data_IF_535117054035
#
_entry.id   IF_535117054035
#
_cell.length_a   1.000
_cell.length_b   1.000
_cell.length_c   1.000
_cell.angle_alpha   90.00
_cell.angle_beta   90.00
_cell.angle_gamma   90.00
#
_symmetry.space_group_name_H-M   'P 1'
#
loop_
_entity.id
_entity.type
_entity.pdbx_description
1 polymer ?
#
# COMPACT_ATOMS: atom_id res chain seq x y z
N UNK A 1 13.18 -13.53 -40.74
CA UNK A 1 13.86 -13.93 -39.71
C UNK A 1 13.40 -13.54 -38.32
N UNK A 2 12.03 -13.95 -38.08
CA UNK A 2 11.81 -13.46 -36.56
C UNK A 2 12.01 -13.93 -35.55
N UNK A 3 12.94 -13.00 -34.65
CA UNK A 3 13.41 -13.29 -33.14
C UNK A 3 12.21 -13.41 -32.40
N UNK A 4 11.57 -14.75 -31.98
CA UNK A 4 11.11 -14.23 -30.93
C UNK A 4 11.93 -13.78 -29.67
N UNK A 5 11.48 -12.87 -29.25
CA UNK A 5 12.19 -11.98 -28.04
C UNK A 5 11.25 -12.92 -27.04
N UNK A 6 12.13 -13.95 -26.07
CA UNK A 6 11.11 -14.60 -25.06
C UNK A 6 11.77 -13.89 -24.15
N UNK A 7 10.83 -12.68 -23.89
CA UNK A 7 10.99 -11.79 -22.74
C UNK A 7 10.81 -13.08 -21.50
N UNK A 8 12.34 -13.05 -20.38
CA UNK A 8 12.19 -14.21 -19.19
C UNK A 8 11.41 -12.84 -18.07
N UNK A 9 10.19 -12.28 -18.36
CA UNK A 9 10.08 -11.45 -17.12
C UNK A 9 9.18 -12.28 -16.09
N UNK A 10 9.19 -13.28 -16.61
CA UNK A 10 7.83 -13.82 -15.27
C UNK A 10 8.80 -13.91 -13.71
N UNK A 11 9.92 -14.02 -13.32
CA UNK A 11 10.23 -14.11 -12.16
C UNK A 11 10.23 -13.08 -11.65
N UNK A 12 10.61 -11.34 -12.15
CA UNK A 12 10.27 -10.10 -11.09
C UNK A 12 9.04 -9.49 -10.75
N UNK A 13 8.68 -10.12 -12.06
CA UNK A 13 7.24 -9.85 -11.71
C UNK A 13 6.00 -10.22 -10.86
N UNK A 14 6.65 -11.40 -10.79
CA UNK A 14 5.79 -12.73 -9.47
C UNK A 14 6.63 -12.09 -8.30
N UNK A 15 7.70 -11.52 -8.13
CA UNK A 15 7.97 -10.90 -6.97
C UNK A 15 7.38 -10.07 -6.29
N UNK A 16 7.22 -8.46 -7.43
CA UNK A 16 6.79 -7.04 -7.37
C UNK A 16 5.25 -7.28 -6.74
N UNK A 17 4.47 -8.53 -7.26
CA UNK A 17 2.92 -8.36 -6.80
C UNK A 17 2.92 -9.22 -5.73
N UNK A 18 4.06 -9.87 -5.18
CA UNK A 18 3.61 -10.77 -3.39
C UNK A 18 4.52 -9.29 -2.35
N UNK A 19 4.61 -8.22 -2.69
CA UNK A 19 5.42 -7.34 -1.82
C UNK A 19 4.53 -6.14 -1.22
N UNK A 20 3.80 -6.47 0.11
CA UNK A 20 2.89 -5.64 0.23
C UNK A 20 3.48 -3.42 0.68
N UNK A 21 3.32 -3.07 -0.47
CA UNK A 21 3.72 -1.97 -0.43
C UNK A 21 3.04 -0.32 0.13
N UNK A 22 2.08 -1.10 1.03
CA UNK A 22 1.62 -0.20 2.00
C UNK A 22 2.34 -0.25 3.10
N UNK A 23 3.38 -1.25 3.34
CA UNK A 23 4.34 -1.35 4.43
C UNK A 23 5.31 -0.16 4.40
N UNK A 24 5.73 0.10 3.00
CA UNK A 24 6.81 1.44 2.89
C UNK A 24 5.91 2.44 3.57
N UNK A 25 4.98 3.11 3.26
CA UNK A 25 4.37 4.40 4.04
C UNK A 25 4.23 4.49 5.71
N UNK A 26 3.48 2.82 6.25
CA UNK A 26 3.84 3.39 7.76
C UNK A 26 5.56 3.06 8.24
N UNK A 27 6.48 2.11 7.58
CA UNK A 27 7.72 2.49 7.84
C UNK A 27 8.90 3.29 8.05
N UNK A 28 8.42 4.43 6.26
CA UNK A 28 8.95 5.98 6.32
C UNK A 28 8.02 6.65 7.65
N UNK A 29 6.79 6.70 8.13
CA UNK A 29 6.78 7.33 9.11
C UNK A 29 7.51 7.07 10.33
N UNK A 30 7.08 5.80 10.64
CA UNK A 30 7.86 5.36 12.09
C UNK A 30 9.59 5.57 12.26
N UNK A 31 10.17 5.62 11.23
CA UNK A 31 11.84 5.64 10.85
C UNK A 31 11.90 7.48 11.37
N UNK A 32 10.98 8.18 10.45
CA UNK A 32 11.03 8.98 10.67
C UNK A 32 10.82 9.85 12.18
N UNK A 33 9.66 9.50 13.02
CA UNK A 33 9.69 9.56 13.79
C UNK A 33 10.68 8.88 14.82
N UNK A 34 11.27 7.62 15.19
CA UNK A 34 12.59 7.34 15.82
C UNK A 34 14.05 8.13 14.90
N UNK A 35 13.95 8.51 13.92
CA UNK A 35 15.10 9.51 13.95
C UNK A 35 14.87 10.67 14.17
N UNK A 36 13.54 11.66 14.78
CA UNK A 36 13.09 12.63 14.89
C UNK A 36 13.18 13.67 13.82
N UNK A 37 12.80 13.08 12.59
CA UNK A 37 13.08 13.86 11.45
C UNK A 37 11.99 14.97 11.38
N UNK A 38 12.09 16.04 10.93
CA UNK A 38 11.19 16.68 10.55
C UNK A 38 10.16 16.25 9.33
N UNK A 39 9.10 16.25 8.87
CA UNK A 39 8.27 15.88 8.00
C UNK A 39 8.02 17.26 7.36
N UNK A 40 8.66 18.52 7.88
CA UNK A 40 8.02 19.57 7.28
C UNK A 40 9.17 20.37 5.87
N UNK A 41 8.50 20.69 4.87
CA UNK A 41 9.35 21.06 3.90
C UNK A 41 9.63 19.54 2.67
N UNK A 42 11.08 19.46 2.68
CA UNK A 42 11.58 18.06 1.33
C UNK A 42 11.32 17.05 1.43
N UNK A 43 11.46 16.81 3.02
CA UNK A 43 11.24 15.25 3.63
C UNK A 43 9.97 14.83 3.44
N UNK A 44 8.98 15.66 3.53
CA UNK A 44 7.21 15.52 3.93
C UNK A 44 7.08 15.41 2.33
N UNK A 45 7.29 16.43 1.55
CA UNK A 45 6.85 16.02 0.00
C UNK A 45 7.18 14.94 -1.13
N UNK A 46 8.45 14.11 -0.64
CA UNK A 46 9.07 13.17 -0.57
C UNK A 46 8.20 12.45 -0.35
N UNK A 47 7.88 12.00 0.30
CA UNK A 47 7.12 11.25 1.44
C UNK A 47 5.68 10.83 0.64
N UNK A 48 4.95 12.48 0.02
CA UNK A 48 3.52 12.52 -0.12
C UNK A 48 3.64 12.10 -1.43
N UNK A 49 4.92 12.07 -2.30
CA UNK A 49 4.81 11.55 -3.51
C UNK A 49 5.48 10.48 -4.11
N UNK A 50 5.66 9.29 -2.67
CA UNK A 50 6.27 7.92 -2.76
C UNK A 50 4.90 7.78 -2.03
N UNK A 51 4.23 8.18 -1.30
CA UNK A 51 2.52 7.57 -0.65
C UNK A 51 1.88 7.66 -2.19
N UNK A 52 1.83 8.52 -2.80
CA UNK A 52 1.04 8.47 -4.23
C UNK A 52 1.43 7.52 -5.00
N UNK A 53 2.54 7.15 -5.44
CA UNK A 53 3.34 6.12 -6.07
C UNK A 53 2.89 5.05 -5.77
N UNK A 54 3.18 4.68 -3.89
CA UNK A 54 3.07 3.05 -3.99
C UNK A 54 1.16 2.83 -3.64
N UNK A 55 0.59 3.64 -3.87
CA UNK A 55 -1.11 3.51 -3.75
C UNK A 55 -1.22 2.85 -5.16
N UNK A 56 -0.81 3.85 -6.60
CA UNK A 56 -0.96 3.12 -7.67
C UNK A 56 -0.34 1.96 -8.11
N UNK A 57 0.74 1.94 -7.40
CA UNK A 57 1.10 0.14 -7.21
C UNK A 57 0.40 -1.30 -6.99
N UNK A 58 -0.14 -0.25 -5.35
CA UNK A 58 -1.07 -1.44 -5.13
C UNK A 58 -2.19 -1.10 -5.66
N UNK A 59 -3.40 -0.46 -6.78
CA UNK A 59 -3.92 -0.46 -7.23
C UNK A 59 -3.97 -1.38 -8.69
N UNK A 60 -2.44 -1.30 -9.01
CA UNK A 60 -2.23 -2.33 -10.48
C UNK A 60 -1.85 -3.38 -10.23
N UNK A 61 -1.73 -3.68 -9.17
CA UNK A 61 -1.88 -5.32 -8.23
C UNK A 61 -2.91 -5.88 -7.92
N UNK A 62 -4.07 -5.34 -7.71
CA UNK A 62 -5.28 -5.72 -7.07
C UNK A 62 -6.33 -5.90 -8.38
N UNK A 63 -5.36 -6.03 -9.97
CA UNK A 63 -6.10 -6.74 -11.26
C UNK A 63 -5.90 -8.42 -11.07
N UNK A 64 -5.23 -8.72 -10.45
CA UNK A 64 -4.69 -10.48 -10.28
C UNK A 64 -5.89 -10.49 -8.85
N UNK A 65 -6.56 -11.47 -9.73
CA UNK A 65 -8.09 -12.31 -8.70
C UNK A 65 -7.94 -13.95 -8.25
N UNK A 66 -6.75 -14.01 -8.13
CA UNK A 66 -6.17 -15.25 -7.75
C UNK A 66 -6.74 -15.23 -5.89
N UNK A 67 -7.39 -16.32 -5.57
CA UNK A 67 -7.45 -15.67 -4.03
C UNK A 67 -6.67 -16.00 -2.77
N UNK A 68 -5.79 -16.49 -3.77
CA UNK A 68 -4.05 -16.65 -2.69
C UNK A 68 -4.14 -15.40 -2.63
N UNK A 69 -3.84 -14.40 -3.95
CA UNK A 69 -3.26 -13.21 -3.90
C UNK A 69 -4.48 -12.26 -2.77
N UNK A 70 -5.60 -12.18 -3.12
CA UNK A 70 -6.42 -11.34 -2.50
C UNK A 70 -6.20 -11.43 -0.61
N UNK A 71 -6.30 -12.81 0.04
CA UNK A 71 -6.05 -13.29 1.11
C UNK A 71 -4.88 -12.26 1.63
N UNK A 72 -3.75 -12.89 0.89
CA UNK A 72 -2.64 -11.53 1.46
C UNK A 72 -2.89 -10.74 1.48
N UNK A 73 -2.94 -9.75 0.11
CA UNK A 73 -3.54 -8.82 0.46
C UNK A 73 -4.42 -8.13 1.31
N UNK A 74 -5.59 -9.07 1.36
CA UNK A 74 -5.89 -8.34 2.46
C UNK A 74 -5.47 -8.45 3.91
N UNK A 75 -4.60 -9.48 4.44
CA UNK A 75 -3.75 -9.69 5.28
C UNK A 75 -3.02 -8.82 5.78
N UNK A 76 -2.13 -8.14 4.67
CA UNK A 76 -1.42 -7.08 4.90
C UNK A 76 -2.05 -5.54 4.95
N UNK A 77 -3.29 -5.40 4.02
CA UNK A 77 -3.95 -4.24 4.84
C UNK A 77 -4.42 -4.62 6.18
N UNK A 78 -5.03 -5.17 6.62
CA UNK A 78 -5.15 -5.70 8.09
C UNK A 78 -3.84 -4.56 8.78
N UNK A 79 -2.57 -5.74 8.63
CA UNK A 79 -1.63 -5.38 9.54
C UNK A 79 -1.14 -3.76 8.97
N UNK A 80 -0.88 -3.34 8.02
CA UNK A 80 -0.74 -1.90 7.88
C UNK A 80 -1.69 -1.00 8.84
N UNK A 81 -3.12 -1.17 8.35
CA UNK A 81 -4.03 -0.68 9.41
C UNK A 81 -3.67 -0.96 10.89
N UNK A 82 -3.80 -1.79 11.44
CA UNK A 82 -3.28 -1.84 12.90
C UNK A 82 -2.07 -1.11 12.84
N UNK A 83 -0.94 -1.46 12.41
CA UNK A 83 0.24 -0.39 12.69
C UNK A 83 -0.21 1.40 12.77
N UNK A 84 -0.68 1.58 11.02
CA UNK A 84 -0.71 3.20 11.43
C UNK A 84 -1.72 3.67 12.37
N UNK A 85 -2.51 2.84 13.16
CA UNK A 85 -3.69 2.96 14.47
C UNK A 85 -2.46 2.95 15.35
N UNK A 86 -2.13 2.39 15.63
CA UNK A 86 -0.85 1.77 16.89
C UNK A 86 0.02 2.86 16.49
N UNK A 87 0.95 3.41 15.76
CA UNK A 87 1.82 4.90 15.44
C UNK A 87 1.22 5.99 16.02
N UNK A 88 -0.56 6.24 15.15
CA UNK A 88 -0.99 7.22 15.72
C UNK A 88 -1.48 7.25 17.09
N UNK A 89 -2.15 6.04 17.56
CA UNK A 89 -2.40 5.96 19.27
C UNK A 89 -0.99 6.35 20.02
N UNK A 90 0.01 6.13 19.40
CA UNK A 90 2.03 5.97 20.50
C UNK A 90 1.35 7.45 20.26
N UNK A 91 1.95 8.68 19.42
CA UNK A 91 2.02 9.88 18.92
C UNK A 91 0.64 10.31 19.99
N UNK A 92 -0.10 10.13 19.81
CA UNK A 92 -1.21 10.78 20.52
C UNK A 92 -1.43 10.71 21.99
N UNK A 93 -1.39 9.63 21.84
CA UNK A 93 -1.60 9.32 23.49
C UNK A 93 -0.38 8.82 24.64
N UNK A 94 1.21 8.41 24.22
CA UNK A 94 2.38 8.33 24.48
C UNK A 94 3.36 9.61 24.51
N UNK A 95 3.17 10.36 23.26
CA UNK A 95 4.19 11.00 23.04
C UNK A 95 3.41 12.74 23.78
N UNK A 96 2.22 12.23 23.86
CA UNK A 96 1.44 14.05 23.38
C UNK A 96 1.94 15.11 22.41
N UNK A 97 2.04 14.40 21.03
CA UNK A 97 2.36 14.72 19.68
C UNK A 97 1.38 14.53 18.49
N UNK A 98 0.81 15.93 18.57
CA UNK A 98 -0.21 15.91 17.40
C UNK A 98 0.28 15.44 16.19
N UNK A 99 -0.24 14.62 15.11
CA UNK A 99 -0.16 13.76 14.14
C UNK A 99 -0.33 15.35 13.08
N UNK A 100 0.81 15.88 12.29
CA UNK A 100 0.69 16.89 11.53
C UNK A 100 0.13 16.53 10.09
N UNK A 101 0.17 17.14 8.97
CA UNK A 101 -0.15 17.28 7.84
C UNK A 101 -0.02 15.58 7.16
N UNK A 102 1.32 15.11 6.97
CA UNK A 102 1.98 14.48 6.50
C UNK A 102 1.46 12.88 7.17
N UNK A 103 1.18 12.86 8.76
CA UNK A 103 0.83 11.98 9.33
C UNK A 103 -0.34 11.62 8.51
N UNK A 104 -1.55 12.58 8.60
CA UNK A 104 -2.73 12.15 8.37
C UNK A 104 -2.95 11.87 6.81
N UNK A 105 -2.23 12.17 5.59
CA UNK A 105 -2.01 11.95 4.33
C UNK A 105 -1.86 10.11 4.33
N UNK A 106 -0.72 10.44 4.99
CA UNK A 106 -0.15 8.31 5.22
C UNK A 106 -1.03 7.60 5.74
N UNK A 107 -1.69 7.85 6.64
CA UNK A 107 -3.19 6.74 7.39
C UNK A 107 -4.40 7.09 6.41
N UNK A 108 -4.30 8.29 5.83
CA UNK A 108 -5.52 8.31 4.65
C UNK A 108 -5.50 7.40 3.73
N UNK A 109 -4.08 7.73 2.93
CA UNK A 109 -3.29 6.33 2.01
C UNK A 109 -3.65 5.36 2.22
N UNK A 110 -3.60 4.53 3.48
CA UNK A 110 -3.51 3.43 4.32
C UNK A 110 -4.92 2.87 3.98
N UNK A 111 -5.60 3.47 4.92
CA UNK A 111 -7.04 3.35 4.87
C UNK A 111 -7.86 3.40 3.70
N UNK A 112 -6.95 4.13 2.40
CA UNK A 112 -7.98 3.87 1.16
C UNK A 112 -7.96 2.83 0.22
N UNK A 113 -6.29 2.22 0.35
CA UNK A 113 -6.07 1.18 0.39
C UNK A 113 -6.22 -0.18 0.27
N UNK A 114 -6.74 -0.20 1.74
CA UNK A 114 -7.33 -1.28 2.76
C UNK A 114 -8.82 -1.42 2.52
N UNK A 115 -9.47 -0.10 1.80
CA UNK A 115 -11.23 -0.54 1.44
C UNK A 115 -10.84 -0.60 -0.47
N UNK A 116 -10.13 -0.02 -1.31
CA UNK A 116 -10.05 0.25 -2.55
C UNK A 116 -9.61 -1.23 -3.14
N UNK A 117 -8.84 -2.21 -2.29
CA UNK A 117 -8.28 -2.74 -3.03
C UNK A 117 -9.20 -4.26 -2.50
N UNK A 118 -10.05 -4.25 -1.69
CA UNK A 118 -10.66 -5.67 -1.46
C UNK A 118 -12.08 -5.01 -2.66
N UNK A 119 -12.33 -3.79 -2.62
CA UNK A 119 -13.78 -3.45 -3.85
C UNK A 119 -13.07 -3.63 -4.74
N UNK A 120 -12.04 -3.61 -5.78
CA UNK A 120 -11.63 -4.04 -6.68
C UNK A 120 -11.82 -5.53 -7.05
N UNK A 121 -11.17 -5.73 -6.33
CA UNK A 121 -10.99 -7.60 -5.94
C UNK A 121 -12.63 -8.21 -5.89
N UNK A 122 -13.50 -7.36 -5.21
CA UNK A 122 -14.96 -8.13 -5.26
C UNK A 122 -15.23 -7.46 -6.86
N UNK A 123 -15.18 -6.27 -7.24
CA UNK A 123 -15.81 -5.68 -8.21
C UNK A 123 -15.28 -6.59 -9.91
N UNK A 124 -13.75 -7.61 -9.61
CA UNK A 124 -13.78 -8.13 -10.54
C UNK A 124 -13.76 -9.64 -10.35
N UNK A 125 -14.16 -10.61 -9.99
CA UNK A 125 -15.20 -11.49 -9.37
C UNK A 125 -16.27 -11.95 -10.11
N UNK A 126 -17.36 -10.79 -9.78
CA UNK A 126 -18.33 -10.34 -9.79
C UNK A 126 -18.54 -10.23 -11.50
N UNK A 127 -17.66 -9.38 -12.22
CA UNK A 127 -17.67 -9.73 -13.42
C UNK A 127 -16.85 -10.71 -14.24
N UNK A 128 -16.31 -11.81 -13.54
CA UNK A 128 -15.86 -13.25 -14.28
C UNK A 128 -17.18 -14.11 -13.86
N UNK A 129 -17.41 -13.96 -13.00
CA UNK A 129 -18.95 -14.66 -12.82
C UNK A 129 -20.14 -14.46 -13.81
N UNK A 130 -20.09 -13.28 -14.21
CA UNK A 130 -20.91 -13.04 -15.50
C UNK A 130 -20.74 -13.21 -16.98
N UNK A 131 -19.42 -13.31 -17.09
CA UNK A 131 -18.96 -14.26 -18.52
C UNK A 131 -18.98 -15.16 -18.27
N UNK A 132 -18.91 -16.17 -17.41
CA UNK A 132 -19.31 -17.80 -17.22
C UNK A 132 -20.58 -18.20 -17.60
N UNK A 133 -21.64 -17.30 -17.75
CA UNK A 133 -22.82 -17.62 -17.34
C UNK A 133 -23.45 -17.65 -19.02
#
# INVERSE_FOLDING_TARGET
>A
MNSKVSISSKGMIGFFSKVPWMLFIILFLIVAEYMTLSLDGVVGYSFITLAIIVLFIEMLKSGDISAIAFFMDQFWAIVTVILATGLLSYLWFAEGKEPNFYHWIGFAIIIADALLNPFNAFRTALRNFDVAG
#
